data_IF_620791692456
#
_entry.id   IF_620791692456
#
_cell.length_a   1.000
_cell.length_b   1.000
_cell.length_c   1.000
_cell.angle_alpha   90.00
_cell.angle_beta   90.00
_cell.angle_gamma   90.00
#
_symmetry.space_group_name_H-M   'P 1'
#
loop_
_entity.id
_entity.type
_entity.pdbx_description
1 polymer ?
#
# COMPACT_ATOMS: atom_id res chain seq x y z
N UNK A 1 -29.42 -44.42 31.76
CA UNK A 1 -29.20 -43.89 30.19
C UNK A 1 -28.32 -42.37 30.68
N UNK A 2 -27.23 -42.62 30.07
CA UNK A 2 -26.25 -41.91 30.52
C UNK A 2 -25.80 -41.38 29.15
N UNK A 3 -26.51 -39.55 29.08
CA UNK A 3 -25.90 -38.82 28.02
C UNK A 3 -24.35 -38.53 28.43
N UNK A 4 -23.68 -38.84 27.04
CA UNK A 4 -22.22 -38.14 27.01
C UNK A 4 -21.88 -36.95 27.27
N UNK A 5 -21.90 -36.02 27.77
CA UNK A 5 -22.08 -34.27 27.08
C UNK A 5 -20.59 -34.57 26.61
N UNK A 6 -20.25 -34.85 25.14
CA UNK A 6 -19.19 -34.40 24.76
C UNK A 6 -18.57 -33.04 24.86
N UNK A 7 -17.90 -32.22 25.70
CA UNK A 7 -17.42 -30.95 25.80
C UNK A 7 -16.20 -30.86 24.62
N UNK A 8 -17.23 -30.39 23.60
CA UNK A 8 -15.84 -29.49 22.05
C UNK A 8 -15.54 -28.59 22.74
N UNK A 9 -13.79 -28.61 22.77
CA UNK A 9 -13.21 -27.62 23.37
C UNK A 9 -13.78 -26.34 22.40
N UNK A 10 -14.41 -25.13 22.71
CA UNK A 10 -14.09 -23.29 22.15
C UNK A 10 -13.09 -23.51 21.88
N UNK A 11 -12.63 -23.48 20.46
CA UNK A 11 -10.96 -23.08 20.13
C UNK A 11 -11.22 -21.67 20.26
N UNK A 12 -10.81 -20.92 21.02
CA UNK A 12 -10.85 -19.41 20.98
C UNK A 12 -9.79 -19.36 20.00
N UNK A 13 -10.41 -19.13 18.22
CA UNK A 13 -9.29 -18.50 17.35
C UNK A 13 -9.41 -16.83 17.73
N UNK A 14 -7.96 -16.21 18.12
CA UNK A 14 -7.76 -14.99 18.14
C UNK A 14 -8.27 -14.41 16.73
N UNK A 15 -9.39 -13.80 16.80
CA UNK A 15 -9.23 -13.06 15.23
C UNK A 15 -7.95 -11.82 15.20
N UNK A 16 -7.16 -12.16 14.15
CA UNK A 16 -6.36 -11.28 14.13
C UNK A 16 -6.93 -10.00 14.28
N UNK A 17 -6.56 -9.23 15.04
CA UNK A 17 -6.87 -7.37 15.59
C UNK A 17 -6.38 -7.18 14.27
N UNK A 18 -6.70 -6.75 12.88
CA UNK A 18 -5.71 -6.00 11.84
C UNK A 18 -7.36 -5.63 10.85
N UNK A 19 -7.73 -5.00 10.98
CA UNK A 19 -8.35 -4.48 9.78
C UNK A 19 -8.19 -5.27 8.52
N UNK A 20 -8.98 -5.36 7.89
CA UNK A 20 -9.26 -5.90 6.34
C UNK A 20 -8.88 -4.96 5.44
N UNK A 21 -7.39 -4.34 5.34
CA UNK A 21 -6.52 -3.38 4.48
C UNK A 21 -7.03 -4.32 3.65
N UNK A 22 -8.05 -3.99 2.55
CA UNK A 22 -8.33 -4.31 1.39
C UNK A 22 -7.12 -3.79 0.53
N UNK A 23 -6.24 -4.44 0.62
CA UNK A 23 -4.64 -4.29 -0.30
C UNK A 23 -4.76 -4.83 -1.85
N UNK A 24 -5.58 -3.72 -2.20
CA UNK A 24 -5.85 -4.17 -3.65
C UNK A 24 -4.24 -4.22 -4.29
N UNK A 25 -3.93 -5.46 -4.67
CA UNK A 25 -2.41 -5.74 -4.60
C UNK A 25 -1.96 -5.30 -6.10
N UNK A 26 -1.26 -4.07 -6.14
CA UNK A 26 -0.61 -3.45 -7.35
C UNK A 26 0.83 -4.76 -7.70
N UNK A 27 0.52 -6.03 -7.68
CA UNK A 27 1.05 -7.28 -8.58
C UNK A 27 0.72 -7.47 -9.44
N UNK A 28 1.88 -7.52 -10.82
CA UNK A 28 1.53 -7.23 -11.78
C UNK A 28 1.34 -6.54 -13.03
N UNK A 29 1.74 -5.46 -12.84
CA UNK A 29 2.23 -4.53 -13.70
C UNK A 29 4.00 -4.47 -13.77
N UNK A 30 3.95 -5.46 -14.59
CA UNK A 30 5.39 -5.65 -14.58
C UNK A 30 6.10 -4.39 -15.55
N UNK A 31 6.16 -3.19 -15.28
CA UNK A 31 6.64 -2.23 -16.58
C UNK A 31 7.38 -2.93 -16.83
N UNK A 32 8.60 -3.58 -18.12
CA UNK A 32 9.65 -3.65 -18.20
C UNK A 32 10.41 -2.81 -18.78
N UNK A 33 10.88 -1.83 -17.61
CA UNK A 33 12.26 -1.22 -17.26
C UNK A 33 13.20 -1.55 -18.39
N UNK A 34 13.12 -1.45 -19.67
CA UNK A 34 14.23 -1.41 -20.60
C UNK A 34 15.37 -0.69 -20.36
N UNK A 35 15.70 0.69 -19.63
CA UNK A 35 15.92 1.49 -19.59
C UNK A 35 16.18 2.08 -18.19
N UNK A 36 17.24 2.14 -17.35
CA UNK A 36 17.48 2.97 -16.35
C UNK A 36 16.75 4.42 -16.39
N UNK A 37 16.59 4.92 -16.99
CA UNK A 37 16.45 6.38 -17.80
C UNK A 37 14.65 6.09 -17.09
N UNK A 38 14.03 5.16 -17.80
CA UNK A 38 12.80 4.79 -17.72
C UNK A 38 12.32 4.68 -16.20
N UNK A 39 13.06 4.26 -15.15
CA UNK A 39 12.73 3.73 -14.00
C UNK A 39 13.07 4.80 -13.35
N UNK A 40 13.67 5.81 -13.34
CA UNK A 40 14.50 7.36 -12.48
C UNK A 40 13.08 8.45 -13.31
N UNK A 41 12.55 8.08 -14.37
CA UNK A 41 11.40 9.04 -14.44
C UNK A 41 10.05 8.63 -14.05
N UNK A 42 9.77 7.12 -13.78
CA UNK A 42 9.42 6.74 -12.76
C UNK A 42 8.72 6.91 -11.58
N UNK A 43 10.45 6.70 -11.00
CA UNK A 43 10.84 7.25 -9.74
C UNK A 43 9.97 8.75 -9.33
N UNK A 44 10.51 9.69 -10.10
CA UNK A 44 10.44 11.09 -10.39
C UNK A 44 8.90 11.58 -10.27
N UNK A 45 8.24 10.77 -10.96
CA UNK A 45 6.94 10.64 -11.16
C UNK A 45 5.53 10.22 -9.62
N UNK A 46 6.11 8.83 -9.36
CA UNK A 46 5.77 8.57 -8.21
C UNK A 46 6.11 9.62 -6.96
N UNK A 47 7.31 9.96 -6.87
CA UNK A 47 7.72 11.32 -5.88
C UNK A 47 6.33 12.19 -5.84
N UNK A 48 6.54 12.83 -7.37
CA UNK A 48 5.30 13.84 -7.47
C UNK A 48 3.90 13.22 -6.78
N UNK A 49 3.24 12.54 -7.07
CA UNK A 49 2.18 11.68 -6.79
C UNK A 49 2.14 11.49 -5.26
N UNK A 50 3.40 11.27 -4.59
CA UNK A 50 3.17 11.17 -3.15
C UNK A 50 2.89 12.15 -2.19
N UNK A 51 3.34 13.35 -3.36
CA UNK A 51 3.73 14.55 -2.31
C UNK A 51 1.82 15.41 -2.81
N UNK A 52 1.45 15.25 -3.70
CA UNK A 52 0.36 15.60 -4.17
C UNK A 52 -0.63 14.87 -3.21
N UNK A 53 -0.74 13.64 -3.27
CA UNK A 53 -1.56 12.78 -2.84
C UNK A 53 -1.94 13.12 -0.98
N UNK A 54 -0.56 13.87 -0.60
CA UNK A 54 -0.16 14.14 0.66
C UNK A 54 -0.91 15.66 1.14
N UNK A 55 -0.65 16.65 0.18
CA UNK A 55 -1.55 17.49 -0.14
C UNK A 55 -3.02 17.44 -0.04
N UNK A 56 -3.43 17.01 -0.88
CA UNK A 56 -5.24 16.50 -1.12
C UNK A 56 -5.43 15.95 -0.15
N UNK A 57 -4.97 14.93 0.93
CA UNK A 57 -5.00 14.73 2.08
C UNK A 57 -5.32 15.31 3.67
N UNK A 58 -4.11 16.14 3.41
CA UNK A 58 -4.46 17.79 4.43
C UNK A 58 -5.30 18.54 3.99
N UNK A 59 -5.69 18.70 3.02
CA UNK A 59 -6.77 19.62 2.34
C UNK A 59 -8.30 19.01 3.10
N UNK A 60 -8.25 17.47 2.30
CA UNK A 60 -9.74 17.31 2.87
C UNK A 60 -9.87 17.34 4.51
N UNK A 61 -8.36 16.46 5.15
CA UNK A 61 -8.95 17.04 6.59
C UNK A 61 -9.18 18.55 7.14
N UNK A 62 -8.95 19.11 6.18
CA UNK A 62 -9.36 21.06 6.91
C UNK A 62 -10.67 20.93 6.53
N UNK A 63 -11.29 20.14 5.57
CA UNK A 63 -12.50 20.38 4.84
C UNK A 63 -13.42 19.33 5.41
N UNK A 64 -12.98 18.69 6.86
CA UNK A 64 -13.75 17.49 6.98
C UNK A 64 -14.14 16.26 6.64
N UNK A 65 -13.58 15.98 5.99
CA UNK A 65 -13.42 15.01 4.72
C UNK A 65 -12.47 13.50 5.64
N UNK A 66 -13.15 13.25 5.95
CA UNK A 66 -11.65 12.41 7.03
C UNK A 66 -11.69 10.88 6.83
N UNK A 67 -12.83 10.59 5.88
CA UNK A 67 -12.54 9.27 4.69
C UNK A 67 -11.90 9.15 3.33
N UNK A 68 -12.06 10.69 2.58
CA UNK A 68 -11.11 11.06 2.00
C UNK A 68 -9.84 11.46 2.29
N UNK A 69 -9.52 11.42 3.28
CA UNK A 69 -8.09 12.41 3.74
C UNK A 69 -7.56 10.35 3.88
N UNK A 70 -8.14 9.72 4.62
CA UNK A 70 -7.76 8.33 4.85
C UNK A 70 -7.19 7.30 3.36
N UNK A 71 -8.17 7.78 2.08
CA UNK A 71 -7.79 7.35 1.05
C UNK A 71 -6.47 7.59 0.46
N UNK A 72 -6.59 9.05 0.32
CA UNK A 72 -5.06 9.80 0.00
C UNK A 72 -4.04 9.76 0.24
N UNK A 73 -4.26 9.34 1.86
CA UNK A 73 -2.86 9.04 2.63
C UNK A 73 -2.66 7.43 2.65
N UNK A 74 -3.09 6.69 1.96
CA UNK A 74 -2.97 5.06 1.57
C UNK A 74 -2.57 5.66 0.32
N UNK A 75 -2.40 6.25 -1.07
CA UNK A 75 -2.26 6.30 -1.99
C UNK A 75 -1.26 6.71 -1.94
N UNK A 76 -1.06 8.39 -1.02
CA UNK A 76 0.81 8.46 -0.53
C UNK A 76 1.88 7.31 -0.20
N UNK A 77 1.11 6.57 0.49
CA UNK A 77 2.14 5.02 1.10
C UNK A 77 2.14 4.44 -0.27
N UNK A 78 1.45 4.17 -0.97
CA UNK A 78 1.42 3.62 -2.29
C UNK A 78 2.58 4.12 -3.13
N UNK A 79 2.35 5.21 -3.49
CA UNK A 79 3.24 5.67 -3.82
C UNK A 79 4.56 5.96 -3.99
N UNK A 80 4.92 5.93 -2.05
CA UNK A 80 6.43 6.17 -2.07
C UNK A 80 7.10 4.91 -2.00
N UNK A 81 6.00 3.70 -1.93
CA UNK A 81 6.86 2.10 -2.49
C UNK A 81 7.10 2.10 -3.56
N UNK A 82 6.02 2.42 -4.47
CA UNK A 82 6.61 2.37 -6.24
C UNK A 82 8.17 3.24 -6.46
N UNK A 83 7.65 4.73 -5.64
CA UNK A 83 9.43 5.59 -6.05
C UNK A 83 10.54 4.40 -5.13
N UNK A 84 10.41 3.99 -3.84
CA UNK A 84 11.48 2.97 -3.55
C UNK A 84 11.98 1.68 -4.67
N UNK A 85 10.68 1.06 -5.36
CA UNK A 85 11.22 0.16 -6.54
C UNK A 85 11.73 0.47 -7.14
N UNK A 86 11.42 1.52 -8.07
CA UNK A 86 11.97 2.50 -9.43
C UNK A 86 13.60 2.96 -8.75
N UNK A 87 13.69 3.51 -7.45
CA UNK A 87 15.07 3.93 -7.08
C UNK A 87 15.62 2.56 -6.93
N UNK A 88 15.69 1.57 -6.67
CA UNK A 88 16.20 0.28 -6.22
C UNK A 88 16.77 -0.40 -8.00
N UNK A 89 15.29 -0.27 -8.85
CA UNK A 89 15.58 -0.89 -10.30
C UNK A 89 16.88 0.04 -10.76
N UNK A 90 17.02 1.60 -11.02
CA UNK A 90 17.68 2.43 -11.06
C UNK A 90 19.23 1.90 -10.76
N UNK A 91 19.51 1.30 -9.35
CA UNK A 91 20.20 1.00 -8.86
C UNK A 91 21.23 -0.26 -9.24
N UNK A 92 20.36 -1.02 -9.56
CA UNK A 92 20.39 -2.91 -9.93
C UNK A 92 21.11 -2.17 -11.76
N UNK A 93 20.22 -1.66 -12.60
CA UNK A 93 20.98 -1.76 -13.92
C UNK A 93 21.92 -0.47 -13.79
N UNK A 94 22.16 -0.25 -12.96
CA UNK A 94 23.60 0.62 -13.29
C UNK A 94 23.35 1.93 -13.71
N UNK A 95 22.45 2.41 -13.44
CA UNK A 95 22.21 4.30 -13.35
C UNK A 95 23.04 5.19 -13.19
N UNK A 96 23.13 6.05 -14.12
CA UNK A 96 24.51 6.85 -14.17
C UNK A 96 24.65 7.71 -12.84
#
# INVERSE_FOLDING_TARGET
MNDSIQRIPKQVTKAPSGAAVSSMPLHEVAIPLDKAITAEHLALLAQVECINSVQLAKKSRLNGHRENAAFLLNDAAEYRRVFQAFRRAVDVMGGL
#
